data_IF_872371932381
#
_entry.id   IF_872371932381
#
_cell.length_a   1.000
_cell.length_b   1.000
_cell.length_c   1.000
_cell.angle_alpha   90.00
_cell.angle_beta   90.00
_cell.angle_gamma   90.00
#
_symmetry.space_group_name_H-M   'P 1'
#
loop_
_entity.id
_entity.type
_entity.pdbx_description
1 polymer ?
#
# COMPACT_ATOMS: atom_id res chain seq x y z
N UNK A 1 4.03 4.60 -5.67
CA UNK A 1 3.84 3.10 -5.91
C UNK A 1 5.69 2.66 -5.25
N UNK A 2 6.42 3.41 -5.99
CA UNK A 2 7.78 2.70 -5.65
C UNK A 2 8.91 3.48 -4.79
N UNK A 3 8.10 3.99 -3.21
CA UNK A 3 8.78 4.95 -2.34
C UNK A 3 9.62 3.90 -1.29
N UNK A 4 9.09 2.75 -1.26
CA UNK A 4 9.39 2.03 -0.01
C UNK A 4 8.93 0.22 0.08
N UNK A 5 9.71 -0.12 -1.30
CA UNK A 5 10.00 -1.59 -1.66
C UNK A 5 10.16 -2.72 -0.62
N UNK A 6 10.68 -1.64 0.76
CA UNK A 6 11.71 -3.17 1.67
C UNK A 6 10.69 -2.94 3.20
N UNK A 7 9.26 -2.49 2.83
CA UNK A 7 8.23 -2.60 4.21
C UNK A 7 7.11 -3.65 4.05
N UNK A 8 6.80 -4.11 4.85
CA UNK A 8 6.18 -5.17 5.54
C UNK A 8 4.35 -5.32 4.51
N UNK A 9 3.98 -4.11 4.16
CA UNK A 9 2.44 -4.21 3.44
C UNK A 9 3.06 -4.93 1.94
N UNK A 10 4.37 -4.32 1.45
CA UNK A 10 4.38 -4.85 -0.07
C UNK A 10 4.68 -6.45 0.44
N UNK A 11 5.13 -6.90 1.03
CA UNK A 11 5.40 -8.41 0.94
C UNK A 11 3.56 -8.96 1.33
N UNK A 12 2.74 -8.81 2.07
CA UNK A 12 1.53 -9.20 2.07
C UNK A 12 0.71 -9.32 0.40
N UNK A 13 1.04 -7.81 -0.44
CA UNK A 13 0.70 -7.66 -1.72
C UNK A 13 1.27 -8.82 -2.25
N UNK A 14 2.68 -9.08 -2.61
CA UNK A 14 3.47 -10.10 -3.02
C UNK A 14 2.82 -11.55 -3.04
N UNK A 15 1.98 -11.56 -1.67
CA UNK A 15 1.26 -12.82 -1.24
C UNK A 15 0.02 -13.21 -1.97
N UNK A 16 -0.83 -11.97 -2.24
CA UNK A 16 -2.02 -11.77 -2.91
C UNK A 16 -1.68 -11.54 -4.57
N UNK A 17 -0.58 -11.57 -5.30
CA UNK A 17 -0.45 -11.05 -6.44
C UNK A 17 0.44 -12.49 -6.89
N UNK A 18 0.73 -13.44 -6.14
CA UNK A 18 1.31 -14.92 -6.13
C UNK A 18 0.23 -15.88 -5.97
N UNK A 19 -1.08 -15.58 -5.34
CA UNK A 19 -2.21 -16.58 -5.37
C UNK A 19 -1.94 -17.68 -6.92
N UNK A 20 -1.81 -18.65 -6.19
CA UNK A 20 -1.89 -20.03 -7.77
C UNK A 20 -3.36 -20.52 -7.50
N UNK A 21 -3.74 -19.97 -8.92
CA UNK A 21 -4.80 -20.51 -9.37
C UNK A 21 -4.84 -21.64 -10.22
N UNK A 22 -4.17 -22.59 -10.63
CA UNK A 22 -3.82 -23.60 -11.16
C UNK A 22 -5.30 -24.69 -10.57
N UNK A 23 -6.34 -25.58 -11.69
CA UNK A 23 -7.13 -25.80 -11.10
C UNK A 23 -8.07 -25.68 -10.43
N UNK A 24 -8.16 -24.12 -10.41
CA UNK A 24 -9.55 -23.30 -9.47
C UNK A 24 -9.86 -22.70 -10.76
N UNK A 25 -11.00 -22.68 -10.72
CA UNK A 25 -12.07 -21.82 -11.89
C UNK A 25 -13.72 -21.41 -10.71
N UNK A 26 -14.22 -20.61 -10.96
CA UNK A 26 -15.23 -19.76 -10.28
C UNK A 26 -16.36 -20.00 -11.74
N UNK A 27 -17.64 -20.31 -11.14
CA UNK A 27 -18.44 -20.17 -12.07
C UNK A 27 -18.56 -19.09 -12.54
N UNK A 28 -18.88 -18.00 -11.63
CA UNK A 28 -18.97 -16.94 -11.70
C UNK A 28 -17.98 -15.63 -12.75
N UNK A 29 -17.05 -16.41 -12.44
CA UNK A 29 -15.73 -15.87 -13.48
C UNK A 29 -15.76 -16.62 -15.24
N UNK A 30 -16.63 -17.59 -14.83
CA UNK A 30 -16.60 -18.31 -16.45
C UNK A 30 -17.96 -17.39 -17.15
N UNK A 31 -19.20 -17.38 -16.24
CA UNK A 31 -20.73 -17.28 -16.58
C UNK A 31 -21.16 -16.04 -16.19
N UNK A 32 -20.33 -15.09 -15.72
CA UNK A 32 -21.23 -13.95 -15.68
C UNK A 32 -20.26 -12.68 -15.31
N UNK A 33 -18.99 -13.37 -15.49
CA UNK A 33 -17.75 -11.74 -15.67
C UNK A 33 -18.23 -11.05 -16.78
N UNK A 34 -19.01 -11.50 -17.62
CA UNK A 34 -19.12 -10.93 -19.30
C UNK A 34 -17.84 -10.57 -20.26
N UNK A 35 -16.89 -10.79 -19.63
CA UNK A 35 -15.47 -10.96 -20.57
C UNK A 35 -14.69 -12.34 -20.65
N UNK A 36 -14.73 -12.24 -21.92
CA UNK A 36 -13.83 -13.37 -22.58
C UNK A 36 -12.15 -13.28 -22.67
N UNK A 37 -11.54 -12.43 -21.83
CA UNK A 37 -10.34 -11.95 -21.99
C UNK A 37 -9.87 -12.90 -20.63
N UNK A 38 -8.52 -13.57 -21.29
CA UNK A 38 -8.14 -14.85 -20.49
C UNK A 38 -7.55 -13.92 -19.01
N UNK A 39 -7.03 -12.60 -18.93
CA UNK A 39 -5.96 -11.94 -17.46
C UNK A 39 -7.63 -11.42 -17.39
N UNK A 40 -8.90 -11.23 -17.56
CA UNK A 40 -9.80 -10.45 -16.78
C UNK A 40 -10.73 -11.94 -15.77
N UNK A 41 -10.42 -12.97 -16.33
CA UNK A 41 -10.57 -14.60 -16.03
C UNK A 41 -9.85 -14.86 -15.09
N UNK A 42 -8.72 -15.05 -15.20
CA UNK A 42 -7.42 -15.08 -14.42
C UNK A 42 -7.37 -13.96 -13.37
N UNK A 43 -8.01 -12.67 -13.40
CA UNK A 43 -8.00 -11.84 -11.93
C UNK A 43 -8.71 -11.97 -11.12
N UNK A 44 -10.58 -12.25 -12.27
CA UNK A 44 -11.74 -13.25 -11.15
C UNK A 44 -11.27 -14.25 -10.85
N UNK A 45 -10.87 -14.68 -11.09
CA UNK A 45 -10.35 -16.29 -10.63
C UNK A 45 -9.62 -15.73 -8.92
N UNK A 46 -8.59 -14.98 -9.13
CA UNK A 46 -7.46 -14.61 -7.86
C UNK A 46 -8.41 -13.83 -7.13
N UNK A 47 -9.61 -13.16 -7.53
CA UNK A 47 -10.08 -12.44 -6.38
C UNK A 47 -11.16 -13.20 -5.63
N UNK A 48 -11.82 -14.00 -6.52
CA UNK A 48 -12.32 -15.13 -5.81
C UNK A 48 -11.94 -16.14 -4.78
N UNK A 49 -10.66 -16.76 -4.76
CA UNK A 49 -9.98 -17.62 -4.26
C UNK A 49 -9.27 -16.97 -3.05
N UNK A 50 -8.89 -15.54 -3.25
CA UNK A 50 -8.47 -14.79 -2.09
C UNK A 50 -10.24 -14.75 -0.83
N UNK A 51 -11.14 -14.68 -1.50
CA UNK A 51 -12.30 -14.13 -0.67
C UNK A 51 -12.69 -15.74 -0.42
N UNK A 52 -12.26 -16.59 -0.77
CA UNK A 52 -12.68 -18.26 -0.20
C UNK A 52 -11.74 -18.84 0.65
N UNK A 53 -10.26 -18.33 0.92
CA UNK A 53 -9.48 -18.23 1.57
C UNK A 53 -10.06 -17.51 3.15
N UNK A 54 -9.90 -15.94 2.61
CA UNK A 54 -10.49 -15.20 4.19
C UNK A 54 -11.64 -15.81 4.41
N UNK A 55 -12.46 -16.68 3.83
CA UNK A 55 -13.66 -17.27 4.79
C UNK A 55 -13.10 -18.01 5.86
N UNK A 56 -12.21 -18.69 5.60
CA UNK A 56 -11.83 -19.81 6.33
C UNK A 56 -11.04 -18.84 7.56
N UNK A 57 -10.76 -17.92 7.70
CA UNK A 57 -10.12 -16.93 9.19
C UNK A 57 -11.17 -16.90 9.95
N UNK A 58 -10.23 -17.18 11.08
CA UNK A 58 -11.18 -16.76 12.44
C UNK A 58 -11.26 -14.93 12.37
N UNK A 59 -12.77 -14.46 13.23
CA UNK A 59 -13.42 -13.15 13.01
C UNK A 59 -12.31 -12.15 13.68
N UNK A 60 -11.30 -12.28 14.41
CA UNK A 60 -10.43 -11.92 15.31
C UNK A 60 -8.78 -11.02 13.74
N UNK A 61 -8.70 -12.27 13.12
CA UNK A 61 -7.60 -11.73 12.21
C UNK A 61 -8.17 -11.36 10.49
N UNK A 62 -9.48 -11.92 10.65
CA UNK A 62 -10.33 -11.50 9.31
C UNK A 62 -9.99 -10.15 8.64
N UNK A 63 -10.40 -9.28 9.56
CA UNK A 63 -10.80 -7.87 9.13
C UNK A 63 -9.11 -7.16 8.81
N UNK A 64 -7.84 -7.71 9.12
CA UNK A 64 -7.15 -7.38 9.06
C UNK A 64 -6.73 -7.67 7.32
N UNK A 65 -6.78 -9.58 6.91
CA UNK A 65 -6.94 -9.94 5.72
C UNK A 65 -7.79 -9.16 4.38
N UNK A 66 -9.08 -8.76 4.76
CA UNK A 66 -9.81 -8.28 4.26
C UNK A 66 -9.38 -6.54 3.83
N UNK A 67 -8.55 -5.97 4.14
CA UNK A 67 -8.59 -4.38 4.72
C UNK A 67 -6.94 -4.25 3.31
N UNK A 68 -6.06 -5.67 3.28
CA UNK A 68 -5.01 -5.96 2.25
C UNK A 68 -6.53 -6.35 0.95
N UNK A 69 -6.63 -6.90 1.42
CA UNK A 69 -7.21 -7.44 0.00
C UNK A 69 -8.64 -6.16 -0.44
N UNK A 70 -8.60 -5.53 0.34
CA UNK A 70 -9.56 -4.17 -0.45
C UNK A 70 -8.45 -3.67 -1.50
N UNK A 71 -7.67 -3.17 -0.46
CA UNK A 71 -6.61 -2.50 -1.72
C UNK A 71 -5.91 -2.83 -2.60
N UNK A 72 -5.88 -4.14 -2.70
CA UNK A 72 -5.30 -5.23 -4.17
C UNK A 72 -6.09 -4.87 -4.75
N UNK A 73 -7.44 -5.34 -4.91
CA UNK A 73 -8.43 -5.55 -5.35
C UNK A 73 -8.71 -4.02 -5.96
N UNK A 74 -8.64 -2.98 -5.11
CA UNK A 74 -9.23 -1.67 -5.77
C UNK A 74 -7.95 -1.42 -7.17
N UNK A 75 -6.69 -1.81 -6.49
CA UNK A 75 -5.59 -1.75 -7.13
C UNK A 75 -5.61 -1.94 -8.44
N UNK A 76 -5.87 -3.74 -8.70
CA UNK A 76 -5.75 -4.19 -9.42
C UNK A 76 -7.18 -4.01 -11.02
N UNK A 77 -8.30 -3.65 -10.05
CA UNK A 77 -9.35 -2.72 -11.13
C UNK A 77 -8.77 -1.66 -11.48
N UNK A 78 -8.34 -1.31 -10.78
CA UNK A 78 -7.73 0.94 -11.53
C UNK A 78 -7.03 0.39 -12.25
N UNK A 79 -5.89 -0.33 -11.91
CA UNK A 79 -4.45 -0.80 -13.33
C UNK A 79 -4.91 -0.91 -14.28
N UNK A 80 -6.42 -1.88 -14.64
CA UNK A 80 -6.82 -2.59 -15.46
C UNK A 80 -7.79 -2.11 -16.29
N UNK A 81 -8.99 -0.77 -15.45
CA UNK A 81 -10.05 -0.30 -15.92
C UNK A 81 -9.99 0.87 -15.59
N UNK A 82 -9.12 1.44 -15.83
CA UNK A 82 -8.99 2.50 -15.52
C UNK A 82 -8.12 3.51 -16.52
N UNK A 83 -8.50 4.71 -17.29
CA UNK A 83 -7.62 5.92 -17.77
C UNK A 83 -7.49 6.98 -17.34
N UNK A 84 -6.52 7.37 -16.58
CA UNK A 84 -6.09 8.60 -16.01
C UNK A 84 -7.07 8.03 -14.66
N UNK A 85 -7.94 9.49 -14.25
CA UNK A 85 -8.41 9.61 -12.88
C UNK A 85 -10.08 9.05 -13.37
N UNK A 86 -10.63 8.20 -14.69
CA UNK A 86 -11.83 8.08 -14.96
C UNK A 86 -11.77 6.50 -15.06
N UNK A 87 -12.79 5.34 -14.53
CA UNK A 87 -12.64 4.11 -15.25
C UNK A 87 -13.14 4.14 -16.87
N UNK A 88 -12.70 3.63 -17.59
CA UNK A 88 -13.15 3.59 -18.58
C UNK A 88 -13.90 1.89 -19.87
N UNK A 89 -13.81 1.14 -18.53
CA UNK A 89 -15.02 -0.07 -19.00
C UNK A 89 -15.97 -0.60 -17.54
N UNK A 90 -16.47 0.12 -17.64
CA UNK A 90 -17.41 -0.04 -16.07
C UNK A 90 -18.40 -1.70 -16.31
N UNK A 91 -18.77 -1.72 -17.26
CA UNK A 91 -19.19 -3.19 -17.62
C UNK A 91 -19.05 -4.05 -16.93
N UNK A 92 -17.12 -4.57 -17.19
CA UNK A 92 -16.40 -5.24 -16.47
C UNK A 92 -16.36 -5.32 -15.04
N UNK A 93 -15.62 -4.13 -15.37
CA UNK A 93 -15.26 -3.86 -13.57
C UNK A 93 -16.40 -4.04 -12.70
N UNK A 94 -17.22 -3.27 -12.89
CA UNK A 94 -18.33 -3.25 -12.10
C UNK A 94 -18.75 -4.86 -11.70
N UNK A 95 -18.44 -5.93 -12.39
CA UNK A 95 -18.64 -7.37 -12.15
C UNK A 95 -18.04 -8.26 -11.32
N UNK A 96 -16.56 -7.61 -11.07
CA UNK A 96 -15.60 -8.37 -9.95
C UNK A 96 -16.53 -7.41 -8.38
N UNK A 97 -17.17 -6.60 -8.56
CA UNK A 97 -17.72 -5.58 -7.47
C UNK A 97 -18.59 -6.52 -6.58
N UNK A 98 -19.39 -6.69 -7.99
CA UNK A 98 -21.16 -7.87 -8.03
C UNK A 98 -20.16 -9.36 -7.75
N UNK A 99 -19.13 -9.55 -7.97
CA UNK A 99 -18.80 -10.88 -7.11
C UNK A 99 -18.06 -10.90 -5.82
N UNK A 100 -17.67 -9.90 -5.32
CA UNK A 100 -17.35 -9.46 -3.85
C UNK A 100 -18.39 -9.61 -3.16
N UNK A 101 -19.50 -9.09 -3.59
CA UNK A 101 -20.94 -9.12 -2.81
C UNK A 101 -21.92 -10.45 -2.77
N UNK A 102 -21.46 -10.94 -3.79
CA UNK A 102 -21.98 -12.39 -3.77
C UNK A 102 -21.17 -13.35 -2.83
N UNK A 103 -19.42 -13.09 -2.68
CA UNK A 103 -19.16 -13.85 -2.13
C UNK A 103 -19.38 -13.75 -0.31
N UNK A 104 -19.33 -12.23 -0.14
CA UNK A 104 -20.27 -11.56 1.03
C UNK A 104 -21.84 -12.46 1.59
N UNK A 105 -22.45 -12.04 0.44
CA UNK A 105 -23.72 -12.52 0.96
C UNK A 105 -24.06 -14.25 1.06
N UNK A 106 -22.88 -15.24 0.63
CA UNK A 106 -22.78 -16.51 1.06
C UNK A 106 -21.99 -16.83 2.30
N UNK A 107 -21.18 -15.42 2.32
CA UNK A 107 -20.05 -15.62 3.94
C UNK A 107 -19.83 -14.56 4.71
N UNK A 108 -21.15 -14.76 5.76
CA UNK A 108 -21.64 -12.91 6.66
C UNK A 108 -20.25 -12.58 7.09
N UNK A 109 -18.76 -13.82 7.59
CA UNK A 109 -18.13 -13.29 7.85
C UNK A 109 -16.80 -12.53 7.04
N UNK A 110 -17.36 -12.66 5.91
CA UNK A 110 -16.38 -11.83 4.55
C UNK A 110 -17.44 -9.93 4.79
N UNK A 111 -17.83 -9.90 5.48
CA UNK A 111 -18.63 -8.56 5.83
C UNK A 111 -17.37 -7.46 5.76
N UNK A 112 -16.33 -7.64 6.54
CA UNK A 112 -14.82 -6.66 6.55
C UNK A 112 -14.65 -6.47 5.04
N UNK A 113 -14.67 -7.75 4.18
CA UNK A 113 -14.01 -7.53 2.64
C UNK A 113 -14.72 -6.60 1.62
N UNK A 114 -15.63 -5.94 2.16
CA UNK A 114 -16.92 -5.46 1.42
C UNK A 114 -16.04 -4.21 0.44
N UNK A 115 -15.98 -4.33 -1.17
CA UNK A 115 -15.65 -2.98 -1.83
C UNK A 115 -16.58 -2.60 -1.98
N UNK A 116 -16.33 -1.06 -2.44
CA UNK A 116 -17.64 0.11 -2.86
C UNK A 116 -16.83 0.30 -4.16
N UNK A 117 -18.36 0.45 -4.89
CA UNK A 117 -17.79 1.06 -6.57
C UNK A 117 -17.65 2.30 -6.02
N UNK A 118 -18.44 3.13 -5.48
CA UNK A 118 -17.93 4.63 -5.10
C UNK A 118 -16.20 5.17 -4.72
N UNK A 119 -16.22 6.05 -5.29
CA UNK A 119 -14.52 6.53 -5.77
C UNK A 119 -13.82 6.66 -7.20
N UNK A 120 -12.92 7.56 -7.00
CA UNK A 120 -12.14 7.29 -8.30
C UNK A 120 -10.63 6.28 -8.07
N UNK A 121 -10.08 6.39 -9.41
CA UNK A 121 -8.89 5.77 -9.42
C UNK A 121 -7.76 6.18 -8.34
N UNK A 122 -7.22 7.62 -8.38
CA UNK A 122 -6.47 8.55 -7.50
C UNK A 122 -7.24 8.26 -6.00
N UNK A 123 -8.36 8.18 -5.76
CA UNK A 123 -8.74 7.96 -4.46
C UNK A 123 -8.52 7.05 -3.64
N UNK A 124 -8.75 5.58 -4.51
CA UNK A 124 -8.08 4.45 -4.06
C UNK A 124 -6.37 4.09 -3.61
N UNK A 125 -6.04 4.94 -4.76
CA UNK A 125 -4.56 4.71 -4.21
C UNK A 125 -4.24 5.70 -3.29
N UNK A 126 -4.83 6.98 -2.81
CA UNK A 126 -4.44 7.87 -1.56
C UNK A 126 -4.73 7.25 -0.68
N UNK A 127 -6.47 6.36 -0.42
CA UNK A 127 -6.45 5.40 0.79
C UNK A 127 -5.32 4.00 0.99
N UNK A 128 -5.08 3.24 -0.31
CA UNK A 128 -3.98 2.23 0.14
C UNK A 128 -3.20 3.14 0.17
N UNK A 129 -2.51 4.28 0.03
CA UNK A 129 -1.19 4.65 0.32
C UNK A 129 -1.12 5.00 1.69
N UNK A 130 -2.25 5.23 2.37
CA UNK A 130 -2.78 5.94 3.72
C UNK A 130 -2.79 4.22 4.94
N UNK A 131 -3.34 3.19 3.93
CA UNK A 131 -3.63 1.67 4.56
C UNK A 131 -2.36 1.38 5.22
N UNK A 132 -1.25 1.64 4.00
CA UNK A 132 0.12 1.09 4.00
C UNK A 132 0.78 1.59 4.65
N UNK A 133 0.92 3.63 5.13
CA UNK A 133 1.43 4.10 5.92
C UNK A 133 1.42 3.33 7.46
N UNK A 134 -0.31 3.26 8.61
CA UNK A 134 -0.42 2.77 9.36
C UNK A 134 0.23 1.31 9.77
N UNK A 135 0.01 0.39 8.54
CA UNK A 135 0.42 -0.98 8.34
C UNK A 135 2.42 -0.89 9.16
N UNK A 136 2.86 -0.09 8.13
CA UNK A 136 4.08 0.14 8.34
C UNK A 136 4.87 1.43 9.39
N UNK A 137 3.93 1.76 10.00
CA UNK A 137 4.30 3.25 11.02
C UNK A 137 5.76 2.76 11.93
N UNK A 138 5.81 1.47 12.50
CA UNK A 138 6.53 0.68 13.24
C UNK A 138 7.81 0.93 12.76
N UNK A 139 8.24 0.81 11.37
CA UNK A 139 9.13 0.65 10.66
C UNK A 139 9.85 2.05 9.81
N UNK A 140 8.78 3.05 9.87
CA UNK A 140 9.64 4.13 9.83
C UNK A 140 10.69 4.49 10.58
N UNK A 141 11.85 4.63 10.75
CA UNK A 141 12.74 4.88 11.46
C UNK A 141 13.99 5.28 11.10
N UNK A 142 14.15 6.69 11.51
CA UNK A 142 15.82 6.77 10.67
C UNK A 142 17.24 6.67 11.38
N UNK A 143 17.13 5.99 12.96
CA UNK A 143 17.53 5.86 13.88
C UNK A 143 18.32 4.49 13.65
N UNK A 144 17.46 3.02 12.91
CA UNK A 144 17.53 2.07 12.57
C UNK A 144 18.17 2.15 10.95
N UNK A 145 18.68 3.40 10.08
CA UNK A 145 18.42 3.08 8.81
C UNK A 145 19.76 4.26 8.54
N UNK A 146 19.88 4.01 7.09
CA UNK A 146 21.54 4.92 6.52
C UNK A 146 20.58 6.20 5.78
N UNK A 147 21.06 7.12 5.98
CA UNK A 147 21.19 8.65 5.15
C UNK A 147 19.71 8.13 3.74
N UNK A 148 20.23 7.87 3.42
CA UNK A 148 19.68 7.24 1.89
C UNK A 148 18.33 7.23 2.04
N UNK A 149 17.94 5.97 3.01
CA UNK A 149 16.94 5.37 3.33
C UNK A 149 16.16 6.25 4.35
N UNK A 150 16.46 6.60 5.35
CA UNK A 150 15.90 8.06 5.87
C UNK A 150 15.56 9.50 5.35
N UNK A 151 16.30 9.98 4.17
CA UNK A 151 15.48 10.21 3.15
C UNK A 151 14.32 10.05 2.94
N UNK A 152 14.12 9.08 2.06
CA UNK A 152 12.73 8.35 1.29
C UNK A 152 11.68 8.02 1.94
N UNK A 153 12.16 7.83 3.69
CA UNK A 153 10.99 7.68 4.25
C UNK A 153 10.33 9.29 4.70
N UNK A 154 11.56 10.69 4.85
CA UNK A 154 10.96 11.78 4.61
C UNK A 154 9.92 12.37 3.80
N UNK A 155 10.42 11.75 2.63
CA UNK A 155 9.94 12.50 1.54
C UNK A 155 8.19 11.62 1.28
N UNK A 156 8.48 10.10 1.68
CA UNK A 156 7.16 9.46 1.50
C UNK A 156 6.32 9.94 2.92
N UNK A 157 6.65 10.01 4.12
CA UNK A 157 5.83 10.54 5.27
C UNK A 157 5.07 12.16 4.95
N UNK A 158 6.29 12.76 4.36
CA UNK A 158 5.77 14.44 3.56
C UNK A 158 4.60 14.06 2.52
N UNK A 159 4.44 13.24 1.92
CA UNK A 159 3.39 12.79 0.92
C UNK A 159 2.21 12.74 1.98
N UNK A 160 2.61 11.53 2.65
CA UNK A 160 1.06 10.97 3.24
C UNK A 160 0.68 12.04 4.05
N UNK A 161 1.07 12.76 4.94
CA UNK A 161 0.72 13.94 5.50
C UNK A 161 -0.04 14.88 5.01
N UNK A 162 -0.27 15.23 3.56
CA UNK A 162 -1.21 15.71 2.85
C UNK A 162 -2.27 15.07 2.77
N UNK A 163 -1.89 13.56 2.25
CA UNK A 163 -3.07 12.22 2.16
C UNK A 163 -4.35 12.97 3.62
N UNK A 164 -3.57 12.65 5.06
CA UNK A 164 -3.67 11.98 6.26
C UNK A 164 -4.32 13.44 6.66
N UNK A 165 -4.37 14.60 6.48
CA UNK A 165 -4.53 15.77 6.94
C UNK A 165 -6.38 15.94 6.47
N UNK A 166 -6.65 15.72 5.06
CA UNK A 166 -7.98 15.87 4.63
C UNK A 166 -8.50 14.98 5.00
N UNK A 167 -7.99 12.94 4.97
CA UNK A 167 -9.18 12.43 5.90
C UNK A 167 -9.37 11.88 7.03
N UNK A 168 -8.42 12.81 8.14
CA UNK A 168 -8.45 13.05 9.61
C UNK A 168 -9.49 13.95 9.67
N UNK A 169 -9.40 15.20 9.12
CA UNK A 169 -10.93 16.15 9.52
C UNK A 169 -12.08 15.25 8.51
N UNK A 170 -12.31 14.64 7.48
CA UNK A 170 -13.71 14.00 7.26
C UNK A 170 -14.10 12.24 7.76
N UNK A 171 -12.38 12.05 8.03
CA UNK A 171 -12.99 10.58 9.21
C UNK A 171 -12.92 10.65 10.66
N UNK A 172 -12.23 11.73 11.59
CA UNK A 172 -11.84 11.60 13.09
C UNK A 172 -12.77 12.91 13.69
N UNK A 173 -12.86 11.97 14.97
CA UNK A 173 -13.55 13.39 15.92
C UNK A 173 -12.82 13.16 17.12
N UNK A 174 -11.42 13.81 17.61
CA UNK A 174 -10.91 13.77 18.55
C UNK A 174 -9.64 12.51 18.20
N UNK A 175 -9.54 11.58 18.15
CA UNK A 175 -8.57 10.41 18.40
C UNK A 175 -9.70 9.24 18.17
N UNK A 176 -10.84 9.86 18.31
CA UNK A 176 -12.10 8.42 17.62
C UNK A 176 -12.26 8.32 15.95
N UNK A 177 -12.46 6.85 15.35
CA UNK A 177 -13.27 7.39 14.22
C UNK A 177 -14.73 7.25 14.38
N UNK A 178 -14.91 8.32 13.58
CA UNK A 178 -16.64 8.49 13.26
C UNK A 178 -17.50 8.04 12.38
N UNK A 179 -16.42 7.44 11.23
CA UNK A 179 -17.18 6.96 10.51
C UNK A 179 -16.65 5.81 9.82
N UNK A 180 -17.21 4.46 10.17
CA UNK A 180 -16.75 3.05 9.92
C UNK A 180 -16.03 2.55 8.32
N UNK A 181 -16.39 3.71 7.54
CA UNK A 181 -16.27 3.36 5.81
C UNK A 181 -14.97 3.40 5.88
N UNK A 182 -14.05 4.80 6.65
CA UNK A 182 -12.79 4.94 6.95
C UNK A 182 -11.53 4.10 8.02
N UNK A 183 -12.49 3.07 8.90
CA UNK A 183 -11.78 2.16 9.32
C UNK A 183 -10.63 1.27 8.54
N UNK A 184 -10.62 1.02 6.83
CA UNK A 184 -9.78 0.65 6.61
C UNK A 184 -8.49 1.12 6.40
N UNK A 185 -8.37 1.95 6.29
CA UNK A 185 -7.85 3.03 5.68
C UNK A 185 -6.67 4.68 6.47
N UNK A 186 -7.96 4.98 7.62
CA UNK A 186 -7.02 5.73 8.70
C UNK A 186 -7.48 5.01 10.08
N UNK A 187 -6.27 5.71 10.42
CA UNK A 187 -6.46 5.44 12.45
C UNK A 187 -6.35 6.70 13.10
N UNK A 188 -7.27 7.41 13.55
CA UNK A 188 -7.22 8.60 14.45
C UNK A 188 -6.74 8.84 15.45
N UNK A 189 -5.97 7.72 15.87
CA UNK A 189 -5.19 7.82 17.22
C UNK A 189 -3.84 8.75 17.25
N UNK A 190 -3.70 9.79 17.86
CA UNK A 190 -2.97 10.83 17.93
C UNK A 190 -0.87 10.47 17.35
N UNK A 191 -0.96 9.07 18.45
CA UNK A 191 0.61 8.38 17.93
C UNK A 191 0.62 7.86 16.45
N UNK A 192 -0.21 8.60 15.18
CA UNK A 192 -0.31 7.99 13.97
C UNK A 192 0.01 9.22 13.36
N UNK A 193 -0.18 10.52 14.20
CA UNK A 193 -0.60 11.45 13.31
C UNK A 193 1.11 11.88 12.73
N UNK A 194 1.22 12.14 11.21
CA UNK A 194 1.99 12.44 10.63
C UNK A 194 3.42 13.37 11.07
N UNK A 195 2.85 14.83 11.54
CA UNK A 195 3.47 15.75 11.74
C UNK A 195 4.63 15.49 12.57
N UNK A 196 4.40 14.89 13.99
CA UNK A 196 5.00 14.63 15.06
C UNK A 196 6.31 13.86 14.41
N UNK A 197 5.96 12.57 13.75
CA UNK A 197 6.54 11.79 13.01
C UNK A 197 7.72 12.24 11.64
N UNK A 198 7.00 13.37 11.18
CA UNK A 198 7.66 13.69 9.79
C UNK A 198 8.45 15.06 10.67
N UNK A 199 8.48 15.81 12.03
CA UNK A 199 9.45 16.38 12.37
C UNK A 199 10.38 15.74 13.21
N UNK A 200 10.30 14.49 14.06
CA UNK A 200 11.54 13.87 13.93
C UNK A 200 12.19 12.84 13.12
N UNK A 201 11.87 12.45 11.96
CA UNK A 201 12.82 12.21 10.60
C UNK A 201 13.06 13.23 10.02
N UNK A 202 12.93 14.62 9.94
CA UNK A 202 13.56 15.60 9.53
C UNK A 202 14.80 15.92 10.49
N UNK A 203 14.83 15.39 12.10
CA UNK A 203 15.75 15.85 12.61
C UNK A 203 16.65 15.12 12.89
N UNK A 204 16.21 13.69 12.70
CA UNK A 204 17.29 12.36 12.42
C UNK A 204 18.10 12.83 11.17
N UNK A 205 17.20 12.80 10.03
CA UNK A 205 18.30 13.17 8.85
C UNK A 205 19.28 14.23 9.12
N UNK A 206 19.23 15.55 9.37
CA UNK A 206 20.16 16.33 9.63
C UNK A 206 21.17 16.22 10.83
N UNK A 207 21.17 14.96 11.44
CA UNK A 207 22.13 14.59 12.59
C UNK A 207 22.53 14.13 11.69
N UNK A 208 22.33 12.77 10.81
CA UNK A 208 22.91 11.73 9.76
C UNK A 208 23.81 13.06 8.88
N UNK A 209 23.20 13.92 8.07
CA UNK A 209 24.12 14.88 7.21
C UNK A 209 25.43 16.02 8.26
N UNK A 210 25.17 15.39 9.39
CA UNK A 210 26.25 16.28 10.07
C UNK A 210 27.18 15.14 10.11
N UNK A 211 27.00 14.45 10.56
CA UNK A 211 27.92 12.80 10.73
C UNK A 211 28.48 12.94 9.86
N UNK A 212 28.24 13.10 8.15
CA UNK A 212 28.67 12.84 6.86
C UNK A 212 29.93 14.06 6.83
N UNK A 213 29.71 15.03 7.28
CA UNK A 213 30.33 16.62 7.16
C UNK A 213 31.94 16.02 8.30
N UNK A 214 31.30 15.79 9.54
CA UNK A 214 32.68 15.58 10.16
C UNK A 214 34.19 14.06 9.69
N UNK A 215 33.05 13.23 8.96
CA UNK A 215 34.29 11.94 9.09
C UNK A 215 35.29 12.65 7.43
N UNK A 216 36.54 13.03 7.94
CA UNK A 216 37.73 13.16 6.99
C UNK A 216 37.15 12.31 5.25
N UNK A 217 37.13 13.03 4.25
CA UNK A 217 37.62 12.77 2.53
C UNK A 217 38.89 11.60 3.02
N UNK A 218 38.95 10.85 3.40
CA UNK A 218 40.07 9.88 3.13
C UNK A 218 40.63 10.27 1.50
N UNK A 219 41.68 10.83 2.06
CA UNK A 219 42.46 11.61 0.78
C UNK A 219 42.71 10.38 -0.25
N UNK A 220 42.09 11.01 -1.28
CA UNK A 220 43.24 10.30 -2.76
C UNK A 220 43.89 11.25 -2.74
N UNK A 221 44.90 10.53 -2.76
CA UNK A 221 46.70 11.57 -2.77
C UNK A 221 47.05 11.34 -3.91
N UNK A 222 46.93 12.25 -4.62
CA UNK A 222 47.40 12.38 -6.33
C UNK A 222 48.91 13.21 -5.66
N UNK A 223 49.98 12.41 -6.51
CA UNK A 223 51.32 12.93 -7.02
C UNK A 223 52.20 13.87 -5.84
N UNK A 224 53.56 13.01 -6.35
CA UNK A 224 54.49 13.60 -5.88
C UNK A 224 55.68 12.92 -6.88
N UNK A 225 56.14 13.61 -7.95
CA UNK A 225 57.41 13.25 -9.57
C UNK A 225 58.12 13.12 -8.33
N UNK A 226 59.34 12.33 -8.76
CA UNK A 226 60.94 12.57 -8.36
C UNK A 226 61.94 11.48 -8.86
N UNK A 227 62.38 11.98 -9.76
CA UNK A 227 63.99 11.30 -10.28
C UNK A 227 64.19 10.59 -11.22
N UNK A 228 64.39 11.17 -12.81
CA UNK A 228 65.54 10.18 -13.27
C UNK A 228 66.62 10.08 -13.07
N UNK A 229 67.23 8.92 -13.13
CA UNK A 229 68.70 8.87 -13.15
C UNK A 229 69.24 7.31 -14.71
N UNK A 230 69.66 7.28 -15.28
CA UNK A 230 70.07 6.31 -16.30
C UNK A 230 70.82 5.19 -15.74
N UNK A 231 71.16 4.06 -16.55
CA UNK A 231 71.38 2.68 -17.11
C UNK A 231 71.12 2.07 -17.56
#
# INVERSE_FOLDING_TARGET
EKHLEKLSSYEEYKKLDAVDISGYSDDFCVNKLGSTKKEDIELCNKVSKHLERLSGISDDKIKHGCFYFQYWFYDQVRKKYSAGNQFNNKAVSDKFFDLVQLKIDKSSNLKPCKCYVSGTPEGWKEEKDLHDYFENHKDIDCTKSDKSTCKKYVSYVTYIDKLYQNKEYDCCEYDELYDDNCEPYINCKSKYRTQDLLTKLKSDLKTLEAKEKEVPKAGGGGDAQGAVVVN
#
